data_IF_248368009511
#
_entry.id   IF_248368009511
#
_cell.length_a   1.000
_cell.length_b   1.000
_cell.length_c   1.000
_cell.angle_alpha   90.00
_cell.angle_beta   90.00
_cell.angle_gamma   90.00
#
_symmetry.space_group_name_H-M   'P 1'
#
loop_
_entity.id
_entity.type
_entity.pdbx_description
1 polymer ?
#
# COMPACT_ATOMS: atom_id res chain seq x y z
N UNK A 1 5.88 3.09 15.41
CA UNK A 1 7.86 2.98 14.74
C UNK A 1 7.12 1.79 13.65
N UNK A 2 7.27 2.30 12.08
CA UNK A 2 7.51 1.85 11.55
C UNK A 2 8.68 0.67 11.35
N UNK A 3 8.83 -0.73 10.77
CA UNK A 3 10.22 -1.17 11.01
C UNK A 3 9.84 -1.47 8.81
N UNK A 4 11.39 -0.60 8.55
CA UNK A 4 11.53 -0.52 6.99
C UNK A 4 11.75 -1.48 6.48
N UNK A 5 12.49 -2.65 7.14
CA UNK A 5 13.06 -3.73 6.93
C UNK A 5 11.88 -4.53 6.42
N UNK A 6 11.22 -5.04 7.57
CA UNK A 6 10.18 -5.31 7.65
C UNK A 6 8.99 -5.35 6.49
N UNK A 7 8.94 -3.74 6.37
CA UNK A 7 8.31 -2.69 5.43
C UNK A 7 8.39 -3.08 4.36
N UNK A 8 9.79 -3.36 3.57
CA UNK A 8 10.22 -3.68 2.41
C UNK A 8 9.96 -5.01 1.79
N UNK A 9 10.25 -5.94 3.32
CA UNK A 9 9.48 -7.68 2.86
C UNK A 9 8.21 -7.40 2.35
N UNK A 10 7.12 -7.15 3.08
CA UNK A 10 6.00 -6.87 2.94
C UNK A 10 5.55 -6.40 1.64
N UNK A 11 6.32 -5.90 1.23
CA UNK A 11 5.92 -4.17 -0.23
C UNK A 11 6.22 -5.51 -1.31
N UNK A 12 7.36 -6.37 -1.24
CA UNK A 12 7.96 -7.01 -2.32
C UNK A 12 6.69 -8.03 -2.48
N UNK A 13 6.13 -8.91 -1.19
CA UNK A 13 5.57 -10.15 -1.20
C UNK A 13 4.01 -9.03 -1.77
N UNK A 14 3.76 -7.95 -1.68
CA UNK A 14 2.42 -7.43 -2.13
C UNK A 14 2.47 -7.37 -3.79
N UNK A 15 3.82 -7.32 -3.95
CA UNK A 15 3.93 -6.66 -5.40
C UNK A 15 4.12 -8.02 -6.15
N UNK A 16 4.43 -9.23 -5.66
CA UNK A 16 4.44 -10.51 -6.77
C UNK A 16 2.74 -10.98 -6.54
N UNK A 17 1.58 -10.86 -5.70
CA UNK A 17 0.38 -11.23 -5.66
C UNK A 17 -0.11 -9.96 -6.38
N UNK A 18 -0.28 -9.30 -6.30
CA UNK A 18 -0.44 -7.90 -7.31
C UNK A 18 -0.21 -8.62 -9.15
N UNK A 19 1.13 -8.66 -9.15
CA UNK A 19 1.68 -9.14 -10.47
C UNK A 19 1.27 -10.51 -10.78
N UNK A 20 0.75 -11.26 -9.89
CA UNK A 20 0.16 -13.06 -10.35
C UNK A 20 -1.15 -12.68 -10.73
N UNK A 21 -2.04 -12.05 -9.91
CA UNK A 21 -3.26 -11.58 -9.87
C UNK A 21 -3.83 -10.34 -11.03
N UNK A 22 -3.18 -9.29 -10.71
CA UNK A 22 -3.42 -8.56 -11.57
C UNK A 22 -3.04 -7.88 -13.31
N UNK A 23 -1.31 -8.31 -12.65
CA UNK A 23 -0.41 -8.02 -14.01
C UNK A 23 0.85 -7.25 -13.51
N UNK A 24 1.69 -7.43 -14.31
CA UNK A 24 3.30 -6.67 -14.14
C UNK A 24 2.81 -4.79 -14.21
N UNK A 25 2.16 -4.22 -15.24
CA UNK A 25 1.60 -3.17 -14.60
C UNK A 25 1.14 -2.77 -13.41
N UNK A 26 0.31 -3.35 -13.33
CA UNK A 26 0.03 -2.85 -11.92
C UNK A 26 1.02 -3.10 -10.55
N UNK A 27 1.30 -4.13 -10.36
CA UNK A 27 2.48 -4.36 -9.89
C UNK A 27 3.79 -3.52 -9.37
N UNK A 28 3.86 -2.83 -10.58
CA UNK A 28 4.77 -1.55 -10.60
C UNK A 28 3.79 -0.26 -10.17
N UNK A 29 2.74 0.45 -10.42
CA UNK A 29 2.05 1.28 -10.48
C UNK A 29 2.15 1.25 -8.61
N UNK A 30 1.51 0.42 -8.17
CA UNK A 30 1.56 -0.17 -6.89
C UNK A 30 3.15 0.31 -5.91
N UNK A 31 3.78 -0.22 -6.41
CA UNK A 31 5.21 -0.02 -5.83
C UNK A 31 5.73 1.57 -5.83
N UNK A 32 5.41 2.42 -7.30
CA UNK A 32 5.38 3.57 -7.47
C UNK A 32 4.43 4.29 -6.14
N UNK A 33 3.17 4.15 -6.09
CA UNK A 33 2.17 4.67 -5.44
C UNK A 33 3.13 4.04 -3.62
N UNK A 34 3.08 3.65 -3.35
CA UNK A 34 3.77 3.36 -2.01
C UNK A 34 5.36 4.07 -2.24
N UNK A 35 5.75 4.16 -2.63
CA UNK A 35 7.24 4.99 -2.67
C UNK A 35 7.27 6.15 -2.61
N UNK A 36 6.04 6.61 -3.02
CA UNK A 36 5.43 8.15 -3.20
C UNK A 36 4.89 8.46 -1.44
N UNK A 37 4.33 7.48 -1.09
CA UNK A 37 3.54 7.83 0.09
C UNK A 37 4.32 7.68 1.11
N UNK A 38 5.57 6.71 0.89
CA UNK A 38 6.75 6.81 1.61
C UNK A 38 7.38 8.04 1.90
N UNK A 39 7.93 8.64 0.73
CA UNK A 39 8.53 10.55 0.74
C UNK A 39 7.29 11.18 1.38
N UNK A 40 6.24 10.78 1.37
CA UNK A 40 5.78 11.85 1.83
C UNK A 40 5.27 11.91 3.36
N UNK A 41 5.65 10.77 3.42
CA UNK A 41 5.39 10.38 5.28
C UNK A 41 6.62 10.78 5.97
N UNK A 42 7.64 10.84 4.85
CA UNK A 42 9.25 11.02 5.22
C UNK A 42 9.39 12.86 5.85
N UNK A 43 8.57 13.60 4.50
CA UNK A 43 8.69 15.19 4.07
C UNK A 43 6.76 15.52 4.73
N UNK A 44 6.35 15.63 5.31
CA UNK A 44 4.83 15.79 5.47
C UNK A 44 4.37 17.45 4.82
N UNK A 45 5.10 18.32 4.62
CA UNK A 45 4.68 19.37 3.77
C UNK A 45 4.21 19.02 2.05
N UNK A 46 4.06 17.38 2.04
CA UNK A 46 4.17 17.36 0.62
C UNK A 46 2.74 16.59 0.55
N UNK A 47 2.10 16.73 1.83
CA UNK A 47 0.14 15.70 1.89
C UNK A 47 -0.58 16.22 1.08
N UNK A 48 -0.59 17.62 0.62
CA UNK A 48 -1.58 18.28 -0.03
C UNK A 48 -1.69 17.57 -1.48
N UNK A 49 -0.35 17.51 -2.36
CA UNK A 49 -0.74 17.07 -3.50
C UNK A 49 -0.18 16.25 -4.09
N UNK A 50 0.39 14.66 -3.40
CA UNK A 50 0.51 13.22 -3.88
C UNK A 50 0.11 12.22 -3.03
N UNK A 51 -0.64 12.73 -1.47
CA UNK A 51 -0.50 11.39 -0.97
C UNK A 51 -1.88 10.69 -0.92
N UNK A 52 -3.28 11.84 -1.07
CA UNK A 52 -4.55 11.33 -1.16
C UNK A 52 -4.90 10.19 -2.96
N UNK A 53 -4.16 10.84 -3.52
CA UNK A 53 -4.06 10.41 -4.87
C UNK A 53 -3.76 9.12 -4.94
N UNK A 54 -2.47 8.84 -4.18
CA UNK A 54 -1.38 7.13 -4.41
C UNK A 54 -2.23 6.23 -3.27
N UNK A 55 -2.67 7.02 -2.35
CA UNK A 55 -3.38 6.43 -0.92
C UNK A 55 -4.58 6.12 -1.73
N UNK A 56 -5.54 6.37 -2.65
CA UNK A 56 -6.69 6.07 -3.82
C UNK A 56 -6.31 4.68 -4.47
N UNK A 57 -4.70 5.29 -5.13
CA UNK A 57 -4.31 3.85 -6.48
C UNK A 57 -4.46 2.70 -5.31
N UNK A 58 -3.60 2.80 -3.99
CA UNK A 58 -3.38 1.73 -3.15
C UNK A 58 -4.42 0.66 -2.61
N UNK A 59 -5.50 1.83 -2.13
CA UNK A 59 -6.63 1.33 -1.97
C UNK A 59 -7.38 0.46 -3.22
N UNK A 60 -7.18 1.11 -3.84
CA UNK A 60 -8.46 0.37 -5.87
C UNK A 60 -7.27 -1.22 -5.85
N UNK A 61 -6.58 -0.93 -5.71
CA UNK A 61 -5.33 -2.38 -6.41
C UNK A 61 -5.76 -3.49 -4.90
N UNK A 62 -5.89 -3.16 -3.84
CA UNK A 62 -5.98 -4.10 -2.80
C UNK A 62 -7.43 -4.27 -2.61
N UNK A 63 -8.55 -3.50 -3.14
CA UNK A 63 -9.79 -3.82 -3.57
C UNK A 63 -10.15 -4.97 -4.66
N UNK A 64 -9.72 -4.31 -6.19
CA UNK A 64 -9.13 -5.35 -6.95
C UNK A 64 -9.07 -6.34 -6.45
N UNK A 65 -7.44 -6.68 -5.80
CA UNK A 65 -7.38 -8.28 -5.37
C UNK A 65 -8.50 -9.28 -4.67
N UNK A 66 -9.19 -7.86 -3.41
CA UNK A 66 -10.44 -8.69 -3.10
C UNK A 66 -11.80 -9.12 -3.37
N UNK A 67 -12.06 -8.75 -4.68
CA UNK A 67 -13.08 -9.02 -5.72
C UNK A 67 -12.23 -10.23 -6.77
N UNK A 68 -11.11 -10.64 -6.68
CA UNK A 68 -10.43 -11.91 -7.66
C UNK A 68 -10.36 -12.70 -7.02
N UNK A 69 -10.04 -12.59 -5.57
CA UNK A 69 -9.32 -14.17 -4.97
C UNK A 69 -10.56 -14.35 -3.89
N UNK A 70 -10.18 -15.68 -3.68
CA UNK A 70 -10.91 -16.43 -2.08
C UNK A 70 -11.11 -15.42 -0.83
N UNK A 71 -12.02 -15.09 0.02
CA UNK A 71 -11.85 -13.92 0.75
C UNK A 71 -10.94 -14.99 2.21
N UNK A 72 -10.78 -15.93 1.97
CA UNK A 72 -9.92 -16.94 3.20
C UNK A 72 -8.39 -16.56 2.47
N UNK A 73 -8.26 -16.24 1.31
CA UNK A 73 -6.92 -15.97 0.84
C UNK A 73 -6.57 -14.32 1.18
N UNK A 74 -7.48 -13.82 0.92
CA UNK A 74 -7.36 -12.41 1.23
C UNK A 74 -7.05 -12.15 2.45
N UNK A 75 -7.89 -12.63 3.55
CA UNK A 75 -7.57 -12.85 4.66
C UNK A 75 -5.94 -12.80 4.92
N UNK A 76 -5.77 -14.07 4.21
CA UNK A 76 -4.06 -14.29 4.02
C UNK A 76 -3.22 -13.13 4.10
N UNK A 77 -3.42 -12.80 3.09
CA UNK A 77 -2.77 -11.46 2.57
C UNK A 77 -2.67 -10.80 2.99
N UNK A 78 -3.91 -10.04 4.09
CA UNK A 78 -4.00 -8.85 4.90
C UNK A 78 -3.17 -9.28 6.17
N UNK A 79 -3.14 -10.12 6.39
CA UNK A 79 -2.34 -11.21 7.61
C UNK A 79 -0.54 -11.02 7.23
N UNK A 80 -0.05 -11.17 5.84
CA UNK A 80 1.28 -10.76 5.59
C UNK A 80 2.04 -9.73 5.54
N UNK A 81 0.98 -8.41 5.93
CA UNK A 81 1.45 -7.12 5.27
C UNK A 81 0.91 -6.18 6.22
N UNK A 82 1.10 -6.50 7.38
CA UNK A 82 0.78 -5.98 9.09
C UNK A 82 1.56 -4.10 9.17
N UNK A 83 2.49 -4.02 8.76
CA UNK A 83 3.46 -3.13 8.41
C UNK A 83 2.84 -2.26 7.33
N UNK A 84 2.71 -2.66 6.25
CA UNK A 84 1.97 -1.97 5.23
C UNK A 84 0.34 -1.24 5.81
N UNK A 85 -0.22 -1.79 6.32
CA UNK A 85 -1.46 -1.56 6.92
C UNK A 85 -1.47 -0.58 7.71
N UNK A 86 -0.97 -1.03 9.28
CA UNK A 86 -0.29 0.30 9.72
C UNK A 86 0.16 1.49 9.66
N UNK A 87 0.84 1.22 8.09
CA UNK A 87 1.35 2.39 7.83
C UNK A 87 0.63 2.96 6.61
N UNK A 88 -0.34 2.80 6.39
CA UNK A 88 -1.60 3.50 5.46
C UNK A 88 -2.77 3.97 6.15
N UNK A 89 -3.00 3.44 6.92
CA UNK A 89 -3.65 3.89 8.36
C UNK A 89 -2.85 4.86 8.86
N UNK A 90 -1.88 5.21 9.06
CA UNK A 90 -0.75 6.45 9.67
C UNK A 90 -1.07 7.68 8.72
N UNK A 91 -0.94 7.11 7.50
CA UNK A 91 -0.67 7.86 6.67
C UNK A 91 -2.39 8.62 6.31
N UNK A 92 -3.56 7.73 6.40
CA UNK A 92 -4.96 8.23 6.45
C UNK A 92 -5.06 9.03 7.45
N UNK A 93 -4.62 8.95 8.92
CA UNK A 93 -4.66 10.10 10.14
C UNK A 93 -4.14 10.95 9.92
N UNK A 94 -2.49 11.52 9.48
CA UNK A 94 -2.20 12.75 8.79
C UNK A 94 -2.50 13.38 8.06
N UNK A 95 -3.43 12.68 6.67
CA UNK A 95 -3.99 13.52 5.93
C UNK A 95 -5.30 14.04 6.70
N UNK A 96 -5.91 13.37 7.20
CA UNK A 96 -7.42 14.04 7.87
C UNK A 96 -6.76 15.03 9.29
N UNK A 97 -5.81 15.51 9.40
CA UNK A 97 -5.37 16.70 10.12
C UNK A 97 -4.25 17.36 9.62
N UNK A 98 -4.57 17.43 8.40
CA UNK A 98 -3.28 18.18 7.70
C UNK A 98 -4.27 19.33 7.06
#
# INVERSE_FOLDING_TARGET
MINLEVFRLELNYLQQVIKDIIGDKASRELGEAIELLVLCFLNPKNYDTYCLSNLQTIEQYLNQIHNEIEPGKYKLLMNNMPTIRNFLEKVKFEISIS
#
